data_IF_533026895809
#
_entry.id   IF_533026895809
#
_cell.length_a   1.000
_cell.length_b   1.000
_cell.length_c   1.000
_cell.angle_alpha   90.00
_cell.angle_beta   90.00
_cell.angle_gamma   90.00
#
_symmetry.space_group_name_H-M   'P 1'
#
loop_
_entity.id
_entity.type
_entity.pdbx_description
1 polymer ?
#
# COMPACT_ATOMS: atom_id res chain seq x y z
N UNK A 1 -29.73 -33.31 -22.87
CA UNK A 1 -28.31 -32.96 -23.45
C UNK A 1 -28.42 -32.09 -21.84
N UNK A 2 -27.59 -32.36 -21.06
CA UNK A 2 -27.26 -31.38 -19.77
C UNK A 2 -27.19 -29.94 -20.05
N UNK A 3 -27.32 -28.96 -19.80
CA UNK A 3 -26.99 -26.95 -20.35
C UNK A 3 -25.77 -26.59 -19.07
N UNK A 4 -25.76 -25.87 -19.81
CA UNK A 4 -24.10 -25.15 -19.34
C UNK A 4 -24.57 -24.91 -17.44
N UNK A 5 -23.67 -25.99 -17.07
CA UNK A 5 -23.23 -25.65 -15.20
C UNK A 5 -22.94 -24.06 -15.18
N UNK A 6 -23.58 -23.32 -14.33
CA UNK A 6 -23.07 -22.11 -14.05
C UNK A 6 -22.23 -22.25 -12.90
N UNK A 7 -20.95 -22.17 -13.44
CA UNK A 7 -19.91 -22.39 -11.95
C UNK A 7 -19.78 -20.81 -11.05
N UNK A 8 -20.54 -21.24 -10.31
CA UNK A 8 -20.43 -20.21 -8.90
C UNK A 8 -18.90 -19.76 -8.86
N UNK A 9 -18.57 -18.75 -9.69
CA UNK A 9 -17.07 -17.77 -9.21
C UNK A 9 -16.73 -17.76 -8.22
N UNK A 10 -16.18 -18.29 -7.60
CA UNK A 10 -15.25 -18.19 -5.94
C UNK A 10 -14.68 -16.84 -6.07
N UNK A 11 -14.71 -16.06 -5.12
CA UNK A 11 -14.29 -14.85 -5.23
C UNK A 11 -12.99 -14.86 -4.40
N UNK A 12 -12.41 -14.27 -5.73
CA UNK A 12 -10.79 -14.27 -5.42
C UNK A 12 -9.95 -12.97 -4.40
N UNK A 13 -9.20 -13.67 -3.63
CA UNK A 13 -8.24 -12.41 -2.77
C UNK A 13 -8.67 -11.20 -3.15
N UNK A 14 -8.47 -10.04 -2.57
CA UNK A 14 -8.12 -8.58 -2.83
C UNK A 14 -6.71 -8.39 -3.02
N UNK A 15 -5.76 -8.38 -3.76
CA UNK A 15 -4.40 -8.17 -3.39
C UNK A 15 -4.56 -6.59 -2.60
N UNK A 16 -3.61 -6.05 -1.51
CA UNK A 16 -3.42 -5.18 -0.63
C UNK A 16 -2.31 -4.75 -0.83
N UNK A 17 -1.88 -3.67 -1.89
CA UNK A 17 -0.33 -3.24 -1.67
C UNK A 17 -0.53 -1.74 -1.17
N UNK A 18 0.24 -1.36 -0.36
CA UNK A 18 1.05 -0.33 0.28
C UNK A 18 1.87 0.71 -0.71
N UNK A 19 0.96 1.44 -0.97
CA UNK A 19 1.84 2.69 -2.46
C UNK A 19 2.31 4.04 -1.68
N UNK A 20 3.62 3.80 -1.78
CA UNK A 20 4.52 4.59 -0.83
C UNK A 20 5.84 5.26 -1.86
N UNK A 21 6.29 6.61 -1.90
CA UNK A 21 7.54 6.90 -2.38
C UNK A 21 8.27 7.74 -2.11
N UNK A 22 9.43 7.50 -1.87
CA UNK A 22 10.54 8.48 -1.74
C UNK A 22 10.50 10.12 -2.10
N UNK A 23 9.39 11.02 -1.84
CA UNK A 23 9.25 11.74 -2.09
C UNK A 23 8.22 12.61 -0.71
N UNK A 24 8.41 13.73 -0.67
CA UNK A 24 7.65 14.36 0.33
C UNK A 24 5.71 14.64 -0.99
N UNK A 25 4.82 14.35 -0.28
CA UNK A 25 3.64 14.82 -1.00
C UNK A 25 2.74 13.64 -1.86
N UNK A 26 3.30 12.58 -2.05
CA UNK A 26 2.85 11.74 -3.48
C UNK A 26 1.51 11.54 -3.93
N UNK A 27 0.52 11.28 -2.93
CA UNK A 27 -0.74 11.89 -3.28
C UNK A 27 -1.54 12.89 -2.68
N UNK A 28 -1.27 13.17 -1.63
CA UNK A 28 -2.30 14.52 -0.82
C UNK A 28 -1.22 15.29 -0.54
N UNK A 29 -1.11 16.73 -1.83
CA UNK A 29 -0.20 17.74 -1.42
C UNK A 29 -1.01 18.58 -0.49
N UNK A 30 0.09 19.04 0.88
CA UNK A 30 -0.64 20.13 1.71
C UNK A 30 -0.77 18.89 3.02
N UNK A 31 -0.76 17.66 2.70
CA UNK A 31 -0.76 16.90 4.34
C UNK A 31 0.49 17.07 5.24
N UNK A 32 1.63 17.84 4.21
CA UNK A 32 3.28 17.80 5.43
C UNK A 32 2.82 18.72 6.68
N UNK A 33 1.68 19.44 6.52
CA UNK A 33 1.51 20.50 7.78
C UNK A 33 0.62 19.83 9.20
N UNK A 34 0.24 18.41 8.58
CA UNK A 34 -0.54 17.72 9.76
C UNK A 34 0.44 17.20 10.71
N UNK A 35 0.65 17.31 11.82
CA UNK A 35 1.22 17.12 13.03
C UNK A 35 1.35 15.69 13.53
N UNK A 36 1.20 14.78 12.24
CA UNK A 36 0.95 13.31 12.51
C UNK A 36 2.20 13.11 11.06
N UNK A 37 1.98 13.93 9.95
CA UNK A 37 2.90 13.58 8.75
C UNK A 37 4.46 13.30 9.11
N UNK A 38 3.97 12.09 8.55
CA UNK A 38 5.69 11.77 8.78
C UNK A 38 6.25 11.48 7.28
N UNK A 39 6.25 12.38 6.61
CA UNK A 39 6.43 12.32 4.97
C UNK A 39 8.06 13.05 4.83
N UNK A 40 8.12 13.76 6.08
CA UNK A 40 9.14 14.36 5.92
C UNK A 40 10.47 13.26 6.29
N UNK A 41 10.11 12.59 6.66
CA UNK A 41 11.35 11.32 7.36
C UNK A 41 11.60 10.33 6.08
N UNK A 42 10.82 10.76 5.02
CA UNK A 42 11.13 9.52 4.05
C UNK A 42 12.51 9.23 3.27
N UNK A 43 13.49 10.39 3.80
CA UNK A 43 15.17 10.10 3.95
C UNK A 43 15.64 9.73 4.71
N UNK A 44 14.84 8.46 5.48
CA UNK A 44 15.56 8.19 6.45
C UNK A 44 15.00 6.54 6.31
N UNK A 45 15.71 5.68 6.91
CA UNK A 45 15.89 4.01 6.76
C UNK A 45 14.71 3.82 7.82
N UNK A 46 15.10 4.20 8.88
CA UNK A 46 13.87 4.12 10.16
C UNK A 46 11.87 4.52 9.40
N UNK A 47 11.93 5.31 8.46
CA UNK A 47 10.84 5.56 7.67
C UNK A 47 10.49 3.94 7.02
N UNK A 48 11.39 3.52 6.33
CA UNK A 48 11.14 2.47 5.46
C UNK A 48 10.82 1.19 6.00
N UNK A 49 11.63 1.07 7.24
CA UNK A 49 11.43 -0.31 8.18
C UNK A 49 9.97 -0.15 9.01
N UNK A 50 10.01 1.09 9.44
CA UNK A 50 8.61 1.16 10.15
C UNK A 50 7.26 0.89 9.21
N UNK A 51 7.62 1.46 7.77
CA UNK A 51 6.68 1.08 7.59
C UNK A 51 6.44 0.07 6.53
N UNK A 52 7.06 -0.88 6.70
CA UNK A 52 7.19 -2.48 6.21
C UNK A 52 6.58 -3.53 7.41
N UNK A 53 7.13 -2.40 8.47
CA UNK A 53 6.12 -3.47 9.86
C UNK A 53 4.85 -3.32 9.79
N UNK A 54 4.43 -1.92 9.29
CA UNK A 54 3.28 -1.80 9.96
C UNK A 54 2.53 -2.83 8.34
N UNK A 55 2.92 -3.08 7.42
CA UNK A 55 2.59 -3.74 6.05
C UNK A 55 2.01 -5.01 6.02
N UNK A 56 3.08 -5.12 6.62
CA UNK A 56 3.26 -6.68 7.45
C UNK A 56 1.86 -7.18 8.25
N UNK A 57 2.09 -6.24 9.66
CA UNK A 57 0.94 -5.99 10.37
C UNK A 57 -0.37 -6.08 9.62
N UNK A 58 -0.58 -5.33 8.83
CA UNK A 58 -1.59 -5.13 7.92
C UNK A 58 -2.12 -5.95 7.19
N UNK A 59 -1.32 -7.07 7.14
CA UNK A 59 -1.43 -8.46 6.10
C UNK A 59 -1.45 -7.52 4.26
N UNK A 60 -0.81 -6.70 4.84
CA UNK A 60 -0.38 -6.10 2.80
C UNK A 60 0.17 -7.15 2.17
N UNK A 61 -0.02 -7.60 0.79
CA UNK A 61 1.20 -8.63 -0.37
C UNK A 61 1.96 -7.82 -0.33
N UNK A 62 1.94 -6.68 -0.45
CA UNK A 62 3.27 -5.88 -0.72
C UNK A 62 3.70 -4.79 -0.51
N UNK A 63 4.70 -3.87 -0.30
CA UNK A 63 5.12 -2.59 -1.01
C UNK A 63 5.54 -1.92 -2.05
N UNK A 64 4.94 -0.88 -3.02
CA UNK A 64 4.82 -0.82 -4.07
C UNK A 64 5.70 0.63 -4.00
N UNK A 65 7.32 0.63 -4.29
CA UNK A 65 7.79 2.16 -4.32
C UNK A 65 8.14 2.43 -5.31
N UNK A 66 7.68 3.48 -6.47
CA UNK A 66 7.67 3.93 -7.60
C UNK A 66 9.12 4.40 -7.43
N UNK A 67 10.12 3.73 -8.28
CA UNK A 67 11.30 4.16 -9.33
C UNK A 67 10.47 5.33 -10.32
N UNK A 68 10.91 6.44 -10.15
CA UNK A 68 10.90 7.36 -11.10
C UNK A 68 10.74 7.04 -12.65
#
# INVERSE_FOLDING_TARGET
MPGPCTASQAKAPLMLNAFSMNCVGLLKHGLRTHPRDRLDLFNTLAYWQDLARDSEHGLFDGAVIPAW
#
